data_IF_812511151980
#
_entry.id   IF_812511151980
#
_cell.length_a   1.000
_cell.length_b   1.000
_cell.length_c   1.000
_cell.angle_alpha   90.00
_cell.angle_beta   90.00
_cell.angle_gamma   90.00
#
_symmetry.space_group_name_H-M   'P 1'
#
loop_
_entity.id
_entity.type
_entity.pdbx_description
1 polymer ?
#
# COMPACT_ATOMS: atom_id res chain seq x y z
N UNK A 1 10.33 4.52 34.82
CA UNK A 1 11.69 2.91 34.56
C UNK A 1 11.91 3.27 33.08
N UNK A 2 12.55 4.40 32.77
CA UNK A 2 13.00 4.41 31.41
C UNK A 2 13.28 2.99 30.37
N UNK A 3 12.70 3.24 29.64
CA UNK A 3 12.97 1.46 29.32
C UNK A 3 14.48 1.68 28.05
N UNK A 4 15.50 1.09 28.33
CA UNK A 4 16.62 1.51 26.94
C UNK A 4 16.36 0.88 26.26
N UNK A 5 16.76 1.73 25.24
CA UNK A 5 16.74 1.37 23.37
C UNK A 5 17.91 0.05 23.57
N UNK A 6 17.04 -0.94 22.62
CA UNK A 6 17.66 -2.61 22.30
C UNK A 6 18.28 -2.78 21.06
N UNK A 7 18.24 -1.92 19.76
CA UNK A 7 18.32 -1.98 18.54
C UNK A 7 19.39 -0.87 18.37
N UNK A 8 20.22 -1.30 17.62
CA UNK A 8 21.13 -0.23 16.63
C UNK A 8 20.46 0.35 15.73
N UNK A 9 19.55 -0.73 14.76
CA UNK A 9 19.23 0.12 13.84
C UNK A 9 16.97 -0.42 13.80
N UNK A 10 16.40 0.09 13.80
CA UNK A 10 15.06 -0.15 13.34
C UNK A 10 14.35 0.63 12.58
N UNK A 11 14.02 -0.74 11.37
CA UNK A 11 13.08 0.02 10.17
C UNK A 11 11.68 -0.56 10.59
N UNK A 12 10.14 -0.05 10.43
CA UNK A 12 8.96 -0.37 10.25
C UNK A 12 8.60 -0.14 8.74
N UNK A 13 8.38 -1.15 8.09
CA UNK A 13 7.78 -1.21 6.53
C UNK A 13 6.15 -1.38 6.47
N UNK A 14 5.42 -0.64 6.25
CA UNK A 14 3.91 -0.67 5.77
C UNK A 14 3.47 -2.27 5.16
N UNK A 15 2.47 -2.40 5.56
CA UNK A 15 1.58 -3.34 4.25
C UNK A 15 1.12 -2.31 3.38
N UNK A 16 0.81 -3.10 2.05
CA UNK A 16 0.96 -2.92 0.72
C UNK A 16 -0.34 -3.36 0.29
N UNK A 17 -1.45 -2.82 -0.19
CA UNK A 17 -2.45 -3.43 -1.10
C UNK A 17 -2.39 -3.20 -2.78
N UNK A 18 -2.43 -3.92 -3.38
CA UNK A 18 -2.30 -3.97 -4.51
C UNK A 18 -4.09 -3.24 -5.10
N UNK A 19 -4.48 -2.23 -5.56
CA UNK A 19 -5.91 -1.74 -5.80
C UNK A 19 -6.20 -2.23 -7.18
N UNK A 20 -5.18 -2.29 -8.39
CA UNK A 20 -5.42 -2.84 -9.59
C UNK A 20 -4.51 -2.95 -10.39
N UNK A 21 -4.47 -2.99 -11.80
CA UNK A 21 -3.80 -2.58 -13.21
C UNK A 21 -4.14 -1.59 -13.84
N UNK A 22 -3.43 -1.02 -14.70
CA UNK A 22 -3.75 -0.73 -16.15
C UNK A 22 -3.14 -0.91 -17.20
N UNK A 23 -3.08 -0.41 -18.11
CA UNK A 23 -2.23 -0.97 -19.74
C UNK A 23 -2.58 0.44 -20.00
N UNK A 24 -1.40 1.15 -20.68
CA UNK A 24 -1.53 2.38 -21.04
C UNK A 24 -0.89 2.39 -22.69
N UNK A 25 -0.93 1.81 -23.96
CA UNK A 25 -0.46 1.74 -24.51
C UNK A 25 0.63 0.25 -24.82
N UNK A 26 1.82 -0.11 -24.88
CA UNK A 26 2.74 -1.14 -25.11
C UNK A 26 3.33 -0.97 -23.23
N UNK A 27 2.86 -0.19 -22.36
CA UNK A 27 3.73 -0.17 -21.11
C UNK A 27 1.84 -0.77 -20.12
N UNK A 28 2.03 -1.16 -19.11
CA UNK A 28 1.33 -1.79 -17.98
C UNK A 28 1.89 -1.19 -17.09
N UNK A 29 1.37 -1.04 -15.59
CA UNK A 29 1.30 -0.50 -14.48
C UNK A 29 0.57 -0.85 -13.65
N UNK A 30 0.80 -0.67 -11.86
CA UNK A 30 0.25 -1.14 -10.73
C UNK A 30 -0.20 0.03 -10.31
N UNK A 31 -1.65 0.12 -9.03
CA UNK A 31 -2.09 1.20 -8.58
C UNK A 31 -2.31 0.80 -6.71
N UNK A 32 -1.26 1.56 -6.37
CA UNK A 32 -0.81 1.12 -4.89
C UNK A 32 -1.26 1.90 -3.73
N UNK A 33 -1.97 1.17 -2.19
CA UNK A 33 -2.26 1.66 -0.89
C UNK A 33 -1.44 1.21 -0.10
N UNK A 34 -0.40 1.50 0.51
CA UNK A 34 0.43 1.21 1.75
C UNK A 34 -0.53 1.59 2.37
N UNK A 35 -0.27 0.54 4.11
CA UNK A 35 -1.32 0.81 4.96
C UNK A 35 -0.37 1.06 6.30
N UNK A 36 -1.06 1.54 7.53
CA UNK A 36 -0.30 1.78 8.77
C UNK A 36 -0.33 0.78 9.80
N UNK A 37 -1.68 -0.38 9.61
CA UNK A 37 -1.36 -1.61 9.78
C UNK A 37 -1.92 -2.72 8.90
N UNK A 38 -1.47 -3.69 9.05
CA UNK A 38 -0.38 -4.08 9.69
C UNK A 38 0.97 -4.11 8.89
N UNK A 39 1.96 -4.39 9.86
CA UNK A 39 3.94 -3.70 9.25
C UNK A 39 4.32 -4.89 9.98
N UNK A 40 5.73 -4.59 8.93
CA UNK A 40 6.79 -5.70 9.43
C UNK A 40 7.64 -4.68 10.11
N UNK A 41 8.31 -5.28 11.59
CA UNK A 41 9.32 -4.14 11.95
C UNK A 41 10.45 -5.50 11.84
N UNK A 42 11.82 -5.07 11.53
CA UNK A 42 12.85 -5.47 11.95
C UNK A 42 14.03 -4.30 12.26
N UNK A 43 14.80 -5.14 13.52
CA UNK A 43 15.48 -4.53 14.43
C UNK A 43 16.98 -5.31 14.01
N UNK A 44 18.14 -4.48 14.09
CA UNK A 44 18.99 -5.38 14.54
C UNK A 44 19.85 -5.22 15.95
N UNK A 45 20.04 -6.08 16.36
CA UNK A 45 20.26 -6.26 17.92
C UNK A 45 21.39 -7.15 18.20
N UNK A 46 22.69 -6.75 18.29
CA UNK A 46 24.05 -7.01 18.94
C UNK A 46 24.34 -7.60 17.45
N UNK A 47 24.12 -7.12 16.04
CA UNK A 47 24.86 -7.27 14.64
C UNK A 47 23.44 -8.69 14.51
N UNK A 48 22.60 -9.39 15.10
CA UNK A 48 21.44 -10.28 14.43
C UNK A 48 20.08 -9.23 13.97
N UNK A 49 19.57 -9.40 13.12
CA UNK A 49 18.21 -9.25 12.66
C UNK A 49 16.77 -10.29 13.60
N UNK A 50 16.65 -9.01 13.84
CA UNK A 50 15.15 -9.92 14.14
C UNK A 50 13.78 -9.07 14.07
N UNK A 51 13.29 -10.02 13.59
CA UNK A 51 12.21 -9.93 12.14
C UNK A 51 10.94 -9.94 13.38
N UNK A 52 9.85 -9.33 13.14
CA UNK A 52 8.38 -8.77 13.62
C UNK A 52 7.60 -8.46 13.05
N UNK A 53 6.87 -9.88 11.91
CA UNK A 53 6.13 -9.43 11.13
C UNK A 53 4.37 -9.95 11.92
N UNK A 54 3.84 -8.95 11.25
CA UNK A 54 2.33 -9.04 11.32
C UNK A 54 1.61 -8.83 10.24
N UNK A 55 2.36 -8.87 9.01
CA UNK A 55 1.87 -8.83 7.31
C UNK A 55 1.00 -10.44 7.71
N UNK A 56 0.08 -10.60 7.13
CA UNK A 56 -0.34 -11.79 6.52
C UNK A 56 -0.41 -11.65 5.20
N UNK A 57 -0.05 -13.42 4.25
CA UNK A 57 0.04 -13.13 2.93
C UNK A 57 -0.97 -12.42 2.27
N UNK A 58 -2.10 -12.17 2.48
CA UNK A 58 -3.00 -11.32 2.06
C UNK A 58 -3.14 -9.62 1.73
N UNK A 59 -1.33 -9.54 2.52
CA UNK A 59 -0.98 -7.80 2.30
C UNK A 59 0.13 -7.81 1.80
N UNK A 60 0.46 -8.89 0.92
CA UNK A 60 1.83 -9.09 0.29
C UNK A 60 3.17 -9.08 1.64
N UNK A 61 2.56 -10.03 2.33
CA UNK A 61 3.59 -10.18 3.66
C UNK A 61 5.16 -10.85 3.20
N UNK A 62 4.97 -11.38 2.47
CA UNK A 62 6.38 -12.40 2.02
C UNK A 62 6.86 -11.26 1.18
N UNK A 63 6.66 -10.68 0.00
CA UNK A 63 7.53 -9.75 -0.38
C UNK A 63 7.52 -8.52 0.28
N UNK A 64 6.73 -7.53 0.99
CA UNK A 64 7.36 -6.82 2.11
C UNK A 64 7.94 -7.22 3.13
N UNK A 65 8.04 -8.33 3.45
CA UNK A 65 9.08 -8.82 4.78
C UNK A 65 10.44 -8.58 3.76
N UNK A 66 10.50 -9.38 2.35
CA UNK A 66 11.69 -9.56 1.67
C UNK A 66 12.08 -8.12 1.20
N UNK A 67 11.99 -7.48 0.91
CA UNK A 67 11.85 -5.41 0.33
C UNK A 67 12.15 -5.31 1.45
N UNK A 68 11.84 -5.31 2.81
CA UNK A 68 11.92 -4.28 3.48
C UNK A 68 13.33 -4.89 4.89
N UNK A 69 13.58 -6.25 4.68
CA UNK A 69 15.23 -6.44 5.37
C UNK A 69 15.70 -6.45 4.36
N UNK A 70 16.01 -6.23 2.56
CA UNK A 70 16.67 -5.79 1.54
C UNK A 70 17.47 -4.28 2.22
N UNK A 71 15.96 -3.10 2.37
CA UNK A 71 16.55 -1.86 2.82
C UNK A 71 17.21 -1.64 3.96
N UNK A 72 17.00 -2.62 5.03
CA UNK A 72 17.71 -2.21 5.78
C UNK A 72 19.34 -3.24 5.52
N UNK A 73 19.17 -4.11 5.35
CA UNK A 73 20.84 -4.87 4.98
C UNK A 73 21.63 -3.70 3.81
N UNK A 74 21.01 -3.43 2.67
CA UNK A 74 21.52 -3.28 1.39
C UNK A 74 21.42 -1.90 0.74
N UNK A 75 22.24 -0.94 0.70
CA UNK A 75 22.01 0.62 0.64
C UNK A 75 21.23 0.79 -0.93
N UNK A 76 21.58 -0.32 -1.63
CA UNK A 76 21.62 -0.37 -3.31
C UNK A 76 20.87 -1.81 -3.40
N UNK A 77 19.86 -1.64 -3.11
CA UNK A 77 18.84 -3.00 -3.95
C UNK A 77 18.25 -2.66 -5.14
N UNK A 78 18.44 -3.68 -6.32
CA UNK A 78 17.80 -3.12 -7.49
C UNK A 78 16.98 -4.53 -7.50
N UNK A 79 15.62 -4.79 -7.29
CA UNK A 79 14.97 -5.91 -8.33
C UNK A 79 14.98 -6.21 -9.56
N UNK A 80 14.67 -6.63 -10.45
CA UNK A 80 14.44 -7.17 -11.53
C UNK A 80 13.12 -7.48 -11.72
N UNK A 81 12.75 -7.93 -10.91
CA UNK A 81 11.24 -8.37 -10.76
C UNK A 81 10.28 -6.60 -10.62
N UNK A 82 9.27 -6.64 -11.17
CA UNK A 82 8.79 -5.14 -11.40
C UNK A 82 7.21 -4.78 -10.61
N UNK A 83 7.34 -5.82 -9.61
CA UNK A 83 6.57 -6.16 -8.61
C UNK A 83 7.00 -5.66 -7.08
N UNK A 84 8.20 -6.33 -6.77
CA UNK A 84 8.89 -6.09 -5.94
C UNK A 84 9.59 -4.92 -6.29
N UNK A 85 9.91 -4.47 -7.16
CA UNK A 85 10.26 -2.88 -7.39
C UNK A 85 9.40 -1.81 -7.00
N UNK A 86 8.12 -1.75 -7.64
CA UNK A 86 6.58 -1.28 -7.09
C UNK A 86 6.63 -1.34 -5.45
N UNK A 87 6.53 -2.70 -4.80
CA UNK A 87 6.65 -2.67 -3.53
C UNK A 87 7.87 -1.80 -2.73
N UNK A 88 9.09 -2.10 -3.27
CA UNK A 88 10.15 -1.17 -2.76
C UNK A 88 9.82 0.40 -3.05
N UNK A 89 9.40 0.49 -4.10
CA UNK A 89 9.61 2.16 -4.12
C UNK A 89 8.15 2.74 -3.06
N UNK A 90 7.11 1.70 -3.23
CA UNK A 90 6.02 2.32 -2.14
C UNK A 90 6.69 2.54 -0.73
N UNK A 91 7.77 1.45 -0.60
CA UNK A 91 7.94 2.26 1.11
C UNK A 91 8.55 3.49 1.31
N UNK A 92 8.82 4.12 0.19
CA UNK A 92 9.44 5.50 0.46
C UNK A 92 7.87 6.57 0.37
N UNK A 93 7.00 6.02 -0.36
CA UNK A 93 6.21 7.17 -1.07
C UNK A 93 4.58 6.51 -0.65
N UNK A 94 3.62 7.69 0.52
CA UNK A 94 2.71 7.50 0.95
C UNK A 94 1.32 7.73 0.23
N UNK A 95 0.45 7.37 0.79
CA UNK A 95 -0.85 7.73 -0.05
C UNK A 95 -1.10 6.69 -1.10
N UNK A 96 -1.96 7.69 -2.35
CA UNK A 96 -2.31 6.38 -3.42
C UNK A 96 -1.39 6.90 -4.82
N UNK A 97 -0.94 5.34 -4.83
CA UNK A 97 0.03 5.71 -5.58
C UNK A 97 -0.06 4.74 -7.11
N UNK A 98 -0.10 5.64 -8.27
CA UNK A 98 -0.01 5.23 -9.89
C UNK A 98 1.50 5.00 -10.26
N UNK A 99 2.12 3.74 -10.26
CA UNK A 99 3.15 2.99 -10.98
C UNK A 99 2.84 2.65 -12.72
N UNK A 100 3.97 3.15 -13.04
CA UNK A 100 4.09 2.75 -14.77
C UNK A 100 5.38 1.87 -14.99
N UNK A 101 5.11 0.70 -15.42
CA UNK A 101 6.65 0.37 -15.77
C UNK A 101 7.36 0.55 -17.33
N UNK A 102 8.39 1.02 -16.49
CA UNK A 102 9.55 1.43 -18.09
C UNK A 102 10.88 0.53 -17.97
N UNK A 103 11.07 -0.52 -19.54
CA UNK A 103 11.70 -1.74 -18.78
C UNK A 103 11.75 -2.39 -17.45
N UNK A 104 12.34 -2.66 -16.96
CA UNK A 104 11.62 -3.18 -15.17
C UNK A 104 11.82 -2.46 -14.13
N UNK A 105 11.73 -1.51 -14.75
CA UNK A 105 11.83 -0.29 -13.54
C UNK A 105 10.21 0.46 -13.12
N UNK A 106 9.89 0.84 -11.83
CA UNK A 106 8.46 1.10 -11.55
C UNK A 106 8.38 2.78 -11.46
N UNK A 107 8.03 3.81 -12.34
CA UNK A 107 8.02 4.71 -12.19
C UNK A 107 6.98 5.57 -11.60
N UNK A 108 7.07 6.13 -10.41
CA UNK A 108 5.77 6.62 -10.22
C UNK A 108 5.33 8.22 -10.71
N UNK A 109 4.10 7.80 -11.27
CA UNK A 109 3.40 8.68 -12.25
C UNK A 109 2.67 9.94 -11.54
N UNK A 110 1.70 9.57 -10.47
CA UNK A 110 1.05 10.02 -9.37
C UNK A 110 1.01 9.81 -7.97
N UNK A 111 1.47 10.34 -6.89
CA UNK A 111 1.26 10.00 -5.82
C UNK A 111 0.38 11.03 -4.85
N UNK A 112 -1.03 10.98 -4.55
CA UNK A 112 -1.84 11.18 -3.65
C UNK A 112 -2.22 11.17 -2.80
N UNK A 113 -1.73 12.22 -1.56
CA UNK A 113 -1.69 12.35 -0.20
C UNK A 113 -4.03 11.69 -0.10
N UNK A 114 -4.16 10.59 0.47
CA UNK A 114 -5.61 10.62 1.07
C UNK A 114 -6.45 11.32 2.11
N UNK A 115 -7.39 11.73 1.85
CA UNK A 115 -8.53 12.34 2.57
C UNK A 115 -8.88 11.37 3.76
N UNK A 116 -8.15 10.75 5.02
CA UNK A 116 -8.61 10.06 5.66
C UNK A 116 -9.63 10.31 6.86
N UNK A 117 -9.62 11.41 6.90
CA UNK A 117 -11.10 11.83 7.55
C UNK A 117 -12.79 11.71 6.85
N UNK A 118 -12.14 12.06 5.65
CA UNK A 118 -13.73 11.98 4.77
C UNK A 118 -13.90 10.43 4.52
N UNK A 119 -12.91 9.63 4.66
CA UNK A 119 -12.91 8.17 3.16
C UNK A 119 -12.75 7.49 4.13
N UNK A 120 -13.77 6.26 4.83
CA UNK A 120 -13.21 4.96 5.33
C UNK A 120 -12.49 3.64 4.58
N UNK A 121 -11.54 3.28 4.92
CA UNK A 121 -11.23 1.95 4.19
C UNK A 121 -11.57 0.66 4.59
N UNK A 122 -12.04 -0.57 4.08
CA UNK A 122 -11.99 -2.18 4.91
C UNK A 122 -11.89 -3.09 3.96
N UNK A 123 -10.88 -3.82 4.49
CA UNK A 123 -10.37 -4.96 4.03
C UNK A 123 -10.62 -6.27 3.85
N UNK A 124 -11.11 -7.26 2.80
CA UNK A 124 -11.36 -8.59 3.11
C UNK A 124 -10.07 -9.20 2.16
N UNK A 125 -9.72 -10.42 2.67
CA UNK A 125 -9.18 -11.37 1.75
C UNK A 125 -10.06 -12.37 1.13
N UNK A 126 -9.91 -12.96 -0.32
CA UNK A 126 -10.73 -13.00 -1.03
C UNK A 126 -9.93 -14.22 -2.16
N UNK A 127 -9.75 -15.24 -2.12
CA UNK A 127 -9.18 -16.30 -2.92
C UNK A 127 -9.41 -16.45 -4.31
N UNK A 128 -8.25 -16.38 -5.21
CA UNK A 128 -8.36 -16.66 -6.55
C UNK A 128 -8.97 -15.03 -6.94
N UNK A 129 -9.44 -13.85 -6.41
CA UNK A 129 -9.37 -12.72 -6.96
C UNK A 129 -9.17 -12.07 -8.45
N UNK A 130 -9.83 -12.11 -9.09
CA UNK A 130 -9.33 -11.12 -10.74
C UNK A 130 -9.26 -9.10 -9.87
N UNK A 131 -8.23 -8.73 -9.93
CA UNK A 131 -7.87 -7.38 -9.28
C UNK A 131 -8.47 -6.89 -10.91
N UNK A 132 -8.85 -5.69 -10.29
CA UNK A 132 -9.44 -4.21 -11.23
C UNK A 132 -8.64 -4.00 -12.44
N UNK A 133 -9.27 -4.37 -13.10
CA UNK A 133 -8.28 -3.27 -14.65
C UNK A 133 -9.21 -2.31 -15.02
N UNK A 134 -8.33 -0.95 -15.17
CA UNK A 134 -9.11 0.29 -15.71
C UNK A 134 -8.51 0.86 -16.69
N UNK A 135 -8.55 2.03 -16.89
CA UNK A 135 -7.72 2.78 -17.72
C UNK A 135 -6.97 3.84 -16.88
N UNK A 136 -5.15 4.15 -17.26
CA UNK A 136 -4.85 5.32 -16.30
C UNK A 136 -5.74 6.19 -16.46
N UNK A 137 -6.08 6.82 -16.82
CA UNK A 137 -7.10 8.07 -16.65
C UNK A 137 -8.29 8.03 -15.47
N UNK A 138 -8.82 7.07 -15.37
CA UNK A 138 -9.84 6.30 -14.64
C UNK A 138 -9.05 6.56 -13.28
N UNK A 139 -7.84 5.93 -12.87
CA UNK A 139 -6.97 5.42 -11.86
C UNK A 139 -6.33 6.90 -11.02
N UNK A 140 -6.10 7.78 -12.41
CA UNK A 140 -5.78 9.23 -11.98
C UNK A 140 -6.59 10.07 -11.52
N UNK A 141 -7.95 9.84 -12.56
CA UNK A 141 -9.22 10.67 -11.21
C UNK A 141 -9.40 10.02 -10.02
N UNK A 142 -9.25 8.89 -9.98
CA UNK A 142 -10.08 8.28 -8.41
C UNK A 142 -8.91 8.55 -7.34
N UNK A 143 -7.60 8.39 -7.78
CA UNK A 143 -6.83 8.93 -6.70
C UNK A 143 -6.86 10.22 -6.06
N UNK A 144 -6.95 11.45 -7.35
CA UNK A 144 -7.27 12.80 -7.01
C UNK A 144 -8.88 13.08 -6.40
N UNK A 145 -9.75 12.29 -6.56
CA UNK A 145 -11.30 12.08 -5.31
C UNK A 145 -11.06 11.87 -4.12
N UNK A 146 -10.29 10.57 -4.05
CA UNK A 146 -9.59 10.72 -2.81
C UNK A 146 -9.05 11.50 -2.04
N UNK A 147 -7.96 12.36 -2.48
CA UNK A 147 -7.37 13.27 -2.31
C UNK A 147 -8.16 13.91 -1.88
N UNK A 148 -9.18 14.52 -3.05
CA UNK A 148 -9.88 15.84 -2.96
C UNK A 148 -11.04 16.07 -1.27
N UNK A 149 -11.18 14.82 -1.50
CA UNK A 149 -12.77 14.23 -0.63
C UNK A 149 -13.81 14.83 -1.93
N UNK A 150 -14.16 14.29 -2.72
CA UNK A 150 -14.72 15.08 -3.72
C UNK A 150 -15.58 13.70 -4.39
N UNK A 151 -16.50 13.31 -3.16
CA UNK A 151 -17.20 12.08 -2.83
C UNK A 151 -18.35 11.78 -4.37
N UNK A 152 -18.92 12.42 -4.92
CA UNK A 152 -19.57 12.54 -6.34
C UNK A 152 -18.88 11.81 -7.57
N UNK A 153 -17.59 12.83 -7.53
CA UNK A 153 -16.70 12.14 -8.31
C UNK A 153 -16.06 10.89 -7.71
N UNK A 154 -15.33 10.49 -6.63
CA UNK A 154 -15.08 9.30 -6.29
C UNK A 154 -16.34 8.14 -6.68
N UNK A 155 -17.68 8.38 -6.11
CA UNK A 155 -18.32 7.06 -6.49
C UNK A 155 -18.83 6.68 -7.81
N UNK A 156 -18.51 8.25 -8.75
CA UNK A 156 -18.79 8.38 -10.23
C UNK A 156 -17.66 7.24 -11.09
N UNK A 157 -16.60 7.00 -10.72
CA UNK A 157 -15.49 6.88 -11.32
C UNK A 157 -15.39 4.76 -10.73
N UNK A 158 -15.14 5.14 -9.15
CA UNK A 158 -15.59 3.51 -8.36
C UNK A 158 -16.76 2.69 -9.67
N UNK A 159 -17.48 3.39 -9.82
CA UNK A 159 -18.96 2.55 -11.14
C UNK A 159 -18.13 2.12 -12.30
N UNK A 160 -17.44 3.10 -12.82
CA UNK A 160 -16.50 2.25 -14.01
C UNK A 160 -15.04 1.44 -13.45
N UNK A 161 -14.67 1.75 -12.54
CA UNK A 161 -13.31 0.64 -12.03
C UNK A 161 -13.39 -0.72 -11.01
N UNK A 162 -14.64 -0.37 -10.49
CA UNK A 162 -15.31 -1.08 -9.77
C UNK A 162 -16.79 -1.60 -9.67
N UNK A 163 -17.65 -1.46 -8.60
CA UNK A 163 -18.86 -1.53 -8.04
C UNK A 163 -19.59 -0.09 -7.18
N UNK A 164 -20.41 0.18 -7.35
CA UNK A 164 -21.10 1.16 -5.93
C UNK A 164 -22.61 0.79 -5.47
N UNK A 165 -22.49 0.19 -4.15
CA UNK A 165 -23.83 -0.20 -3.82
C UNK A 165 -23.97 0.64 -2.48
N UNK A 166 -24.88 1.44 -2.13
CA UNK A 166 -25.14 1.88 -0.51
C UNK A 166 -24.41 2.74 -0.29
N UNK A 167 -23.74 3.45 -1.36
CA UNK A 167 -22.84 4.77 -1.01
C UNK A 167 -21.51 3.71 -0.30
N UNK A 168 -21.19 2.57 -1.34
CA UNK A 168 -19.86 2.18 -0.64
C UNK A 168 -19.10 1.40 -2.24
N UNK A 169 -17.54 1.87 -2.23
CA UNK A 169 -16.95 1.79 -3.46
C UNK A 169 -16.80 0.27 -3.38
N UNK A 170 -16.69 -0.62 -3.92
CA UNK A 170 -15.88 -1.80 -4.39
C UNK A 170 -14.71 -1.75 -5.22
N UNK A 171 -13.43 -1.94 -4.94
CA UNK A 171 -12.62 -2.48 -5.77
C UNK A 171 -12.25 -3.78 -5.23
N UNK A 172 -11.73 -4.83 -6.55
CA UNK A 172 -11.34 -5.67 -6.34
C UNK A 172 -9.67 -5.98 -6.44
N UNK A 173 -9.01 -6.00 -5.44
CA UNK A 173 -7.40 -5.55 -5.42
C UNK A 173 -7.03 -7.42 -5.59
N UNK A 174 -5.63 -7.12 -6.01
CA UNK A 174 -5.06 -8.71 -5.95
C UNK A 174 -4.90 -9.65 -5.25
N UNK A 175 -5.16 -9.28 -3.86
CA UNK A 175 -5.47 -10.48 -2.82
C UNK A 175 -6.90 -10.35 -2.26
N UNK A 176 -7.61 -9.84 -2.55
CA UNK A 176 -9.19 -8.96 -1.89
C UNK A 176 -10.05 -7.86 -2.36
N UNK A 177 -10.80 -7.80 -1.48
CA UNK A 177 -11.73 -6.83 -2.06
C UNK A 177 -11.48 -5.58 -0.65
N UNK A 178 -11.41 -3.93 -1.34
CA UNK A 178 -11.16 -3.17 -1.00
C UNK A 178 -12.68 -2.29 -0.75
N UNK A 179 -13.31 -1.67 0.58
CA UNK A 179 -14.35 -1.14 0.51
C UNK A 179 -14.15 0.25 0.77
N UNK A 180 -14.45 1.42 -0.04
CA UNK A 180 -14.31 2.43 0.52
C UNK A 180 -15.47 3.42 0.49
N UNK A 181 -15.57 4.30 2.07
CA UNK A 181 -17.13 4.63 2.45
C UNK A 181 -16.96 5.73 3.14
N UNK A 182 -17.92 6.89 3.65
CA UNK A 182 -17.84 8.12 3.99
C UNK A 182 -18.20 7.62 5.61
N UNK A 183 -18.87 6.61 5.90
CA UNK A 183 -19.75 6.22 6.88
C UNK A 183 -18.68 4.88 7.53
N UNK A 184 -18.81 4.93 8.98
CA UNK A 184 -17.94 3.59 9.57
C UNK A 184 -19.44 2.81 9.26
N UNK A 185 -18.62 1.49 9.02
CA UNK A 185 -19.45 -0.01 8.48
C UNK A 185 -18.86 -0.59 10.23
N UNK A 186 -19.61 -1.62 10.75
CA UNK A 186 -19.47 -2.42 11.46
C UNK A 186 -20.20 -3.95 10.80
N UNK A 187 -19.18 -4.33 9.76
CA UNK A 187 -19.29 -5.70 9.62
C UNK A 187 -18.55 -6.60 9.92
N UNK A 188 -17.97 -7.91 10.56
CA UNK A 188 -17.27 -8.52 10.74
C UNK A 188 -16.37 -9.28 9.49
N UNK A 189 -16.88 -9.22 8.84
CA UNK A 189 -16.21 -9.65 7.16
C UNK A 189 -15.20 -8.95 6.55
N UNK A 190 -15.32 -7.69 7.28
CA UNK A 190 -13.95 -6.40 6.68
C UNK A 190 -13.29 -6.18 7.91
N UNK A 191 -11.84 -6.04 7.56
CA UNK A 191 -10.89 -5.13 9.08
C UNK A 191 -11.13 -4.15 8.36
N UNK A 192 -11.32 -2.92 9.79
CA UNK A 192 -10.78 -1.43 9.00
C UNK A 192 -8.92 -1.33 8.71
N UNK A 193 -8.97 -0.95 7.82
CA UNK A 193 -7.41 -0.39 7.38
C UNK A 193 -7.57 1.14 7.08
N UNK A 194 -6.45 1.29 7.28
CA UNK A 194 -5.92 2.73 7.46
C UNK A 194 -4.48 3.57 6.23
N UNK A 195 -5.07 4.22 5.06
CA UNK A 195 -3.74 4.35 4.55
C UNK A 195 -2.77 5.08 5.11
N UNK A 196 -1.77 5.05 4.54
CA UNK A 196 -0.74 5.39 5.42
C UNK A 196 -0.20 6.47 4.30
N UNK A 197 -0.39 7.77 4.46
CA UNK A 197 0.04 8.86 4.19
C UNK A 197 1.77 9.45 4.10
N UNK A 198 2.16 8.39 5.04
CA UNK A 198 3.97 9.04 5.60
C UNK A 198 4.26 7.43 5.99
N UNK A 199 5.09 6.21 5.00
CA UNK A 199 4.91 5.24 5.12
C UNK A 199 6.15 4.70 5.46
N UNK A 200 7.68 5.27 5.52
CA UNK A 200 8.80 4.69 6.00
C UNK A 200 8.85 5.18 7.31
N UNK A 201 9.23 4.31 8.58
CA UNK A 201 9.51 4.97 9.41
C UNK A 201 11.24 4.20 9.76
N UNK A 202 11.86 4.88 9.62
CA UNK A 202 13.18 4.45 9.80
C UNK A 202 13.81 5.28 11.17
N UNK A 203 14.24 4.59 12.48
CA UNK A 203 14.72 4.75 13.72
C UNK A 203 16.10 4.48 13.91
N UNK A 204 17.42 4.91 13.83
CA UNK A 204 18.38 4.80 14.40
C UNK A 204 18.86 5.46 15.90
N UNK A 205 19.48 4.47 16.11
CA UNK A 205 20.38 4.48 17.71
C UNK A 205 21.75 5.08 17.00
N UNK A 206 21.63 6.89 17.80
CA UNK A 206 22.72 7.45 17.62
C UNK A 206 23.69 7.11 18.71
N UNK A 207 24.43 6.90 18.72
CA UNK A 207 25.94 6.84 20.19
C UNK A 207 26.79 8.30 19.88
N UNK A 208 26.69 9.15 20.82
CA UNK A 208 27.62 10.20 20.73
C UNK A 208 28.26 9.62 21.82
#
# INVERSE_FOLDING_TARGET
MIKKWRYSSLISCPSIVILGEFKYRDTYGYVLLPLVYPRVNIGVRNGKLEVISRIPNSFLGEIVEKVCKNILCSQNYVSTDFLENVVYKTMFYGGYIVYLKTGNEAIPLTIELINTDKYKFYYRHVDGNKQTNASLEDWIVFGSSLRTGFEETMFSICRDIGSVEENKCYLKTLMGELIITTKIINTVEFHRVVPENSPMRYVIKYEK
#
